data_IF_495944381278
#
_entry.id   IF_495944381278
#
_cell.length_a   1.000
_cell.length_b   1.000
_cell.length_c   1.000
_cell.angle_alpha   90.00
_cell.angle_beta   90.00
_cell.angle_gamma   90.00
#
_symmetry.space_group_name_H-M   'P 1'
#
loop_
_entity.id
_entity.type
_entity.pdbx_description
1 polymer ?
#
# COMPACT_ATOMS: atom_id res chain seq x y z
N UNK A 1 -73.43 -9.67 -37.12
CA UNK A 1 -72.39 -10.39 -36.43
C UNK A 1 -71.03 -9.53 -37.00
N UNK A 2 -70.27 -8.72 -35.37
CA UNK A 2 -69.36 -8.06 -35.56
C UNK A 2 -68.05 -9.32 -35.05
N UNK A 3 -67.53 -9.35 -35.47
CA UNK A 3 -65.99 -9.76 -34.92
C UNK A 3 -64.89 -9.00 -34.40
N UNK A 4 -64.71 -8.54 -33.24
CA UNK A 4 -63.94 -8.09 -32.70
C UNK A 4 -62.38 -9.10 -32.52
N UNK A 5 -61.21 -8.90 -33.10
CA UNK A 5 -60.05 -9.20 -32.19
C UNK A 5 -58.74 -8.32 -32.29
N UNK A 6 -58.13 -7.88 -30.84
CA UNK A 6 -57.51 -7.65 -30.00
C UNK A 6 -55.66 -7.17 -31.16
N UNK A 7 -55.60 -5.91 -30.83
CA UNK A 7 -54.06 -5.59 -31.03
C UNK A 7 -53.36 -5.41 -29.54
N UNK A 8 -52.76 -7.08 -29.85
CA UNK A 8 -51.35 -6.86 -28.06
C UNK A 8 -50.78 -6.01 -28.37
N UNK A 9 -50.34 -5.07 -27.26
CA UNK A 9 -49.68 -3.92 -27.66
C UNK A 9 -48.49 -5.48 -26.74
N UNK A 10 -47.38 -4.65 -27.47
CA UNK A 10 -46.39 -5.37 -26.94
C UNK A 10 -45.17 -4.51 -25.74
N UNK A 11 -45.50 -4.35 -24.07
CA UNK A 11 -44.90 -4.01 -23.47
C UNK A 11 -43.20 -3.72 -23.78
N UNK A 12 -42.50 -3.08 -24.22
CA UNK A 12 -41.33 -2.59 -24.45
C UNK A 12 -40.88 -3.01 -22.92
N UNK A 13 -40.31 -4.19 -22.34
CA UNK A 13 -39.19 -4.20 -21.36
C UNK A 13 -38.27 -3.14 -21.45
N UNK A 14 -37.19 -2.44 -20.56
CA UNK A 14 -36.19 -1.87 -20.30
C UNK A 14 -35.70 -2.01 -21.22
N UNK A 15 -34.85 -1.61 -21.84
CA UNK A 15 -33.78 -2.02 -22.75
C UNK A 15 -32.25 -2.85 -21.82
N UNK A 16 -32.05 -3.72 -22.20
CA UNK A 16 -30.58 -4.27 -21.52
C UNK A 16 -29.65 -3.47 -21.82
N UNK A 17 -29.62 -2.39 -22.58
CA UNK A 17 -28.05 -1.70 -22.55
C UNK A 17 -28.49 -0.30 -21.42
N UNK A 18 -29.51 0.11 -20.77
CA UNK A 18 -30.00 0.63 -20.24
C UNK A 18 -29.66 -0.01 -18.55
N UNK A 19 -29.88 -1.16 -18.58
CA UNK A 19 -29.78 -1.48 -17.49
C UNK A 19 -28.43 -2.00 -17.21
N UNK A 20 -27.71 -2.24 -18.25
CA UNK A 20 -26.15 -2.21 -18.17
C UNK A 20 -25.25 -0.59 -17.71
N UNK A 21 -26.17 -0.15 -18.29
CA UNK A 21 -25.52 1.58 -18.08
C UNK A 21 -26.01 1.88 -16.36
N UNK A 22 -26.97 2.28 -16.25
CA UNK A 22 -27.43 1.48 -14.99
C UNK A 22 -26.90 1.07 -13.72
N UNK A 23 -26.38 -0.19 -13.93
CA UNK A 23 -25.81 -0.93 -12.78
C UNK A 23 -24.70 -0.61 -12.92
N UNK A 24 -23.97 -0.26 -13.91
CA UNK A 24 -22.35 0.83 -14.02
C UNK A 24 -22.30 2.26 -13.37
N UNK A 25 -23.66 2.84 -12.82
CA UNK A 25 -23.82 3.73 -12.39
C UNK A 25 -23.43 3.86 -10.79
N UNK A 26 -23.87 2.96 -10.32
CA UNK A 26 -23.94 2.98 -8.28
C UNK A 26 -23.19 2.15 -8.14
N UNK A 27 -22.33 1.39 -8.86
CA UNK A 27 -20.92 0.36 -8.05
C UNK A 27 -19.68 1.57 -7.53
N UNK A 28 -19.81 2.15 -6.35
CA UNK A 28 -18.92 3.39 -5.97
C UNK A 28 -17.66 3.27 -6.25
N UNK A 29 -16.95 3.07 -6.96
CA UNK A 29 -15.54 3.04 -7.16
C UNK A 29 -14.69 3.04 -5.95
N UNK A 30 -13.96 1.74 -5.72
CA UNK A 30 -12.94 2.02 -4.71
C UNK A 30 -12.13 3.19 -4.66
N UNK A 31 -11.97 3.49 -3.65
CA UNK A 31 -11.13 4.92 -3.34
C UNK A 31 -9.78 4.87 -2.70
N UNK A 32 -8.70 5.00 -3.31
CA UNK A 32 -7.68 4.77 -2.09
C UNK A 32 -7.01 6.46 -2.07
N UNK A 33 -6.13 7.10 -0.96
CA UNK A 33 -5.49 8.09 -0.98
C UNK A 33 -4.30 7.43 -1.03
N UNK A 34 -3.12 8.32 -1.56
CA UNK A 34 -1.82 8.27 -2.10
C UNK A 34 -0.94 9.26 -1.78
N UNK A 35 0.08 9.20 -0.70
CA UNK A 35 0.82 9.86 -0.44
C UNK A 35 2.05 10.39 -2.01
N UNK A 36 2.82 11.31 -2.36
CA UNK A 36 3.43 11.81 -3.16
C UNK A 36 4.85 12.40 -2.64
N UNK A 37 5.43 12.02 -3.85
CA UNK A 37 6.98 12.09 -3.65
C UNK A 37 6.93 13.65 -4.09
N UNK A 38 8.24 14.21 -3.60
CA UNK A 38 8.91 15.41 -4.10
C UNK A 38 9.55 15.81 -4.43
N UNK A 39 9.75 16.72 -5.39
CA UNK A 39 11.20 17.21 -6.24
C UNK A 39 11.34 18.91 -6.47
N UNK A 40 12.78 19.02 -7.04
CA UNK A 40 12.49 20.65 -7.11
C UNK A 40 12.78 20.91 -8.79
N UNK A 41 11.97 21.28 -9.68
CA UNK A 41 12.27 20.95 -11.51
C UNK A 41 12.97 22.66 -11.68
N UNK A 42 14.11 22.62 -12.03
CA UNK A 42 14.46 23.73 -12.56
C UNK A 42 14.54 24.91 -11.04
N UNK A 43 13.83 26.10 -12.24
CA UNK A 43 13.60 27.38 -11.23
C UNK A 43 12.59 27.56 -10.16
N UNK A 44 11.84 26.04 -10.39
CA UNK A 44 10.73 25.97 -9.85
C UNK A 44 10.42 25.87 -8.37
N UNK A 45 9.77 25.97 -7.49
CA UNK A 45 9.74 25.48 -5.92
C UNK A 45 9.15 23.82 -5.70
N UNK A 46 9.18 23.34 -4.51
CA UNK A 46 8.94 21.89 -4.77
C UNK A 46 7.72 21.48 -5.20
N UNK A 47 7.31 20.74 -5.80
CA UNK A 47 6.80 20.40 -6.52
C UNK A 47 6.36 18.50 -6.00
N UNK A 48 5.02 18.52 -6.25
CA UNK A 48 4.40 16.66 -5.81
C UNK A 48 4.61 16.09 -6.78
N UNK A 49 4.65 14.82 -7.05
CA UNK A 49 4.60 14.03 -8.09
C UNK A 49 4.03 12.68 -7.67
N UNK A 50 3.36 12.19 -8.29
CA UNK A 50 3.08 10.63 -8.16
C UNK A 50 3.40 9.22 -9.48
N UNK A 51 4.39 8.90 -9.43
CA UNK A 51 4.12 7.86 -10.74
C UNK A 51 3.22 7.52 -11.20
N UNK A 52 3.21 7.13 -12.39
CA UNK A 52 1.88 6.75 -12.93
C UNK A 52 1.68 4.87 -13.24
N UNK A 53 2.51 4.29 -12.69
CA UNK A 53 2.51 2.99 -12.40
C UNK A 53 1.75 2.86 -11.47
N UNK A 54 1.57 3.44 -10.04
CA UNK A 54 0.80 3.58 -9.32
C UNK A 54 -0.74 3.71 -9.86
N UNK A 55 -0.73 4.50 -10.49
CA UNK A 55 -2.10 5.18 -10.94
C UNK A 55 -2.59 3.93 -11.32
N UNK A 56 -2.14 3.18 -12.68
CA UNK A 56 -2.29 1.91 -13.75
C UNK A 56 -2.56 1.12 -12.75
N UNK A 57 -1.40 0.46 -11.48
CA UNK A 57 -1.96 -0.80 -10.86
C UNK A 57 -3.72 -0.88 -9.94
N UNK A 58 -3.61 0.56 -9.50
CA UNK A 58 -5.23 0.39 -8.79
C UNK A 58 -6.06 0.39 -9.70
N UNK A 59 -6.12 1.46 -11.18
CA UNK A 59 -7.11 1.77 -11.89
C UNK A 59 -7.26 0.26 -12.74
N UNK A 60 -6.07 -0.61 -13.12
CA UNK A 60 -6.92 -1.92 -13.64
C UNK A 60 -7.40 -2.60 -12.73
N UNK A 61 -7.73 -2.09 -11.34
CA UNK A 61 -8.57 -2.94 -10.31
C UNK A 61 -10.15 -2.14 -10.03
N UNK A 62 -10.70 -1.30 -11.26
CA UNK A 62 -11.62 -0.66 -10.72
C UNK A 62 -11.32 0.82 -9.02
N UNK A 63 -10.14 0.94 -8.71
CA UNK A 63 -9.84 1.75 -7.80
C UNK A 63 -9.21 2.97 -8.69
N UNK A 64 -9.75 4.50 -7.89
CA UNK A 64 -10.03 5.86 -8.22
C UNK A 64 -9.25 6.03 -7.05
N UNK A 65 -7.43 6.68 -7.72
CA UNK A 65 -6.71 7.09 -6.78
C UNK A 65 -6.77 8.96 -6.27
N UNK A 66 -6.71 8.97 -5.15
CA UNK A 66 -6.31 10.51 -5.21
C UNK A 66 -5.28 10.59 -4.52
N UNK A 67 -4.78 11.79 -5.22
CA UNK A 67 -3.04 11.52 -4.79
C UNK A 67 -3.42 12.84 -3.37
N UNK A 68 -2.32 12.62 -2.50
CA UNK A 68 -2.09 13.87 -1.29
C UNK A 68 -0.87 14.65 -1.55
N UNK A 69 -1.09 15.58 -1.32
CA UNK A 69 -0.63 17.14 -1.34
C UNK A 69 0.25 16.91 -0.16
N UNK A 70 1.52 17.25 -0.33
CA UNK A 70 2.39 17.25 0.85
C UNK A 70 2.27 18.74 1.92
N UNK A 71 1.39 19.71 1.34
CA UNK A 71 1.03 20.63 2.14
C UNK A 71 -0.59 20.67 2.33
N UNK A 72 -1.30 19.74 2.43
CA UNK A 72 -2.06 19.56 2.64
C UNK A 72 -2.82 19.76 4.11
N UNK A 73 -3.23 21.39 4.06
CA UNK A 73 -3.47 21.95 5.23
C UNK A 73 -3.96 20.77 7.01
N UNK A 74 -5.19 20.42 6.06
CA UNK A 74 -6.12 19.31 7.16
C UNK A 74 -6.26 18.04 6.41
N UNK A 75 -5.30 16.82 6.93
CA UNK A 75 -5.57 15.49 6.64
C UNK A 75 -7.02 15.07 6.55
N UNK A 76 -7.72 15.44 7.85
CA UNK A 76 -8.87 14.87 8.41
C UNK A 76 -9.62 15.62 7.65
N UNK A 77 -9.96 16.89 7.12
CA UNK A 77 -11.11 16.81 5.66
C UNK A 77 -10.53 16.44 4.62
N UNK A 78 -9.51 16.53 3.97
CA UNK A 78 -9.75 15.54 3.11
C UNK A 78 -9.77 14.62 2.92
N UNK A 79 -9.72 13.37 3.79
CA UNK A 79 -9.77 12.23 4.40
C UNK A 79 -11.22 11.86 4.40
N UNK A 80 -11.81 13.00 4.74
CA UNK A 80 -13.52 12.88 4.72
C UNK A 80 -14.19 13.51 3.78
N UNK A 81 -13.72 14.17 2.71
CA UNK A 81 -13.97 14.24 1.49
C UNK A 81 -14.24 13.29 0.52
N UNK A 82 -13.02 12.81 0.81
CA UNK A 82 -12.50 11.41 -0.32
C UNK A 82 -13.39 10.23 0.05
N UNK A 83 -12.88 9.98 1.52
CA UNK A 83 -13.83 8.86 2.10
C UNK A 83 -13.03 7.37 1.85
N UNK A 84 -11.62 7.66 1.59
CA UNK A 84 -11.26 6.29 0.79
C UNK A 84 -11.47 5.06 1.70
N UNK A 85 -11.22 3.95 1.16
CA UNK A 85 -10.91 2.68 1.74
C UNK A 85 -9.90 2.32 2.13
N UNK A 86 -8.79 3.05 1.92
CA UNK A 86 -7.37 2.57 2.93
C UNK A 86 -6.42 3.83 1.99
N UNK A 87 -5.48 4.18 2.53
CA UNK A 87 -4.27 4.88 2.59
C UNK A 87 -2.83 3.80 2.23
N UNK A 88 -2.37 4.74 0.87
CA UNK A 88 -0.87 4.07 0.27
C UNK A 88 -0.06 4.93 0.68
N UNK A 89 0.99 4.55 1.15
CA UNK A 89 2.45 5.19 1.39
C UNK A 89 3.35 4.80 0.06
N UNK A 90 3.38 5.57 -0.87
CA UNK A 90 4.60 5.50 -2.16
C UNK A 90 5.57 5.46 -1.91
N UNK A 91 6.46 4.57 -2.75
CA UNK A 91 8.31 4.71 -2.95
C UNK A 91 8.69 6.27 -3.19
N UNK A 92 10.03 6.16 -2.84
CA UNK A 92 10.36 7.10 -3.17
C UNK A 92 12.11 7.63 -2.44
N UNK A 93 12.44 9.31 -2.13
CA UNK A 93 13.19 9.39 -1.40
C UNK A 93 14.02 8.37 0.14
N UNK A 94 14.85 8.92 0.61
CA UNK A 94 15.02 8.08 1.45
C UNK A 94 14.31 8.96 3.16
N UNK A 95 14.02 8.29 3.98
CA UNK A 95 13.27 8.34 5.18
C UNK A 95 14.55 9.54 5.87
N UNK A 96 13.57 10.70 6.38
CA UNK A 96 14.80 11.63 7.39
C UNK A 96 15.38 10.82 7.82
N UNK A 97 16.72 10.36 8.40
CA UNK A 97 17.83 9.94 9.30
C UNK A 97 17.88 10.28 10.94
N UNK A 98 17.19 11.84 11.09
CA UNK A 98 16.88 12.54 12.27
C UNK A 98 15.64 11.83 12.80
N UNK A 99 14.79 11.13 12.17
CA UNK A 99 13.60 10.43 12.98
C UNK A 99 13.80 9.31 13.69
N UNK A 100 15.31 8.35 13.14
CA UNK A 100 15.26 6.92 13.98
C UNK A 100 16.82 6.99 14.41
N UNK A 101 17.35 7.84 14.23
CA UNK A 101 19.06 7.83 14.79
C UNK A 101 20.13 7.63 13.88
N UNK A 102 19.40 7.64 12.42
CA UNK A 102 20.39 7.31 11.64
C UNK A 102 21.32 8.23 11.19
N UNK A 103 22.79 7.88 10.02
CA UNK A 103 23.45 8.71 9.69
C UNK A 103 23.10 9.49 8.77
N UNK A 104 23.03 11.38 9.39
CA UNK A 104 23.04 12.40 8.19
C UNK A 104 23.39 11.98 6.96
N UNK A 105 24.70 11.67 6.82
CA UNK A 105 25.70 11.53 5.80
C UNK A 105 25.30 10.44 4.65
N UNK A 106 24.75 9.41 5.24
CA UNK A 106 24.30 8.32 4.53
C UNK A 106 23.02 8.51 3.95
N UNK A 107 21.87 9.68 3.50
CA UNK A 107 20.81 9.83 3.04
C UNK A 107 20.64 11.13 2.91
N UNK A 108 21.17 11.57 1.66
CA UNK A 108 21.54 13.21 0.65
C UNK A 108 20.05 13.34 0.27
N UNK A 109 18.98 12.30 0.31
CA UNK A 109 17.69 13.05 -0.64
C UNK A 109 16.63 12.54 0.05
N UNK A 110 16.34 12.93 1.04
CA UNK A 110 15.22 13.05 2.29
C UNK A 110 14.40 14.33 2.25
N UNK A 111 13.31 13.90 2.61
CA UNK A 111 11.89 15.01 2.93
C UNK A 111 11.07 15.10 3.99
N UNK A 112 11.98 16.56 4.53
CA UNK A 112 11.14 16.52 6.00
C UNK A 112 9.80 16.85 6.40
N UNK A 113 9.42 17.67 4.80
CA UNK A 113 8.18 17.91 4.53
C UNK A 113 7.25 16.61 4.85
N UNK A 114 7.40 15.77 3.66
CA UNK A 114 7.14 14.57 3.30
C UNK A 114 6.90 13.66 4.67
N UNK A 115 7.79 13.62 5.02
CA UNK A 115 7.83 12.95 6.98
C UNK A 115 7.11 13.83 7.64
N UNK A 116 6.89 14.56 8.04
CA UNK A 116 5.93 15.24 8.95
C UNK A 116 4.36 15.31 8.11
N UNK A 117 3.77 15.26 7.22
CA UNK A 117 2.60 14.74 6.30
C UNK A 117 2.52 13.32 6.63
N UNK A 118 3.45 12.62 6.18
CA UNK A 118 2.68 10.96 6.30
C UNK A 118 2.99 10.72 7.85
N UNK A 119 3.64 11.19 8.56
CA UNK A 119 3.36 10.98 9.99
C UNK A 119 2.10 11.66 10.46
N UNK A 120 1.57 12.47 10.04
CA UNK A 120 0.40 12.88 10.79
C UNK A 120 -0.89 12.00 9.55
N UNK A 121 -0.62 11.66 8.64
CA UNK A 121 -1.56 11.23 7.61
C UNK A 121 -1.53 9.23 8.61
N UNK A 122 -0.66 8.96 8.67
CA UNK A 122 -0.49 7.12 9.70
C UNK A 122 -1.20 7.80 11.04
N UNK A 123 -1.27 8.99 11.60
CA UNK A 123 -1.44 8.77 12.78
C UNK A 123 -3.07 9.18 12.87
N UNK A 124 -3.48 9.83 11.86
CA UNK A 124 -5.05 10.01 11.49
C UNK A 124 -5.51 8.62 11.51
N UNK A 125 -5.11 7.64 10.20
CA UNK A 125 -5.18 6.02 9.66
C UNK A 125 -5.49 5.48 11.13
N UNK A 126 -4.09 5.58 11.92
CA UNK A 126 -4.17 4.66 13.14
C UNK A 126 -5.45 5.06 14.17
N UNK A 127 -6.28 6.04 14.45
CA UNK A 127 -7.14 6.98 15.25
C UNK A 127 -8.40 6.59 14.49
N UNK A 128 -8.37 6.44 13.36
CA UNK A 128 -9.39 5.64 12.64
C UNK A 128 -10.00 4.64 12.14
N UNK A 129 -8.93 4.04 12.42
CA UNK A 129 -8.54 2.47 11.93
C UNK A 129 -8.47 2.25 10.42
N UNK A 130 -7.95 3.24 9.68
CA UNK A 130 -8.26 3.31 8.09
C UNK A 130 -6.82 2.24 7.97
N UNK A 131 -7.10 1.09 6.66
CA UNK A 131 -6.09 0.71 6.29
C UNK A 131 -5.10 1.75 6.24
N UNK A 132 -3.91 1.36 6.20
CA UNK A 132 -2.51 1.70 5.40
C UNK A 132 -1.40 0.76 4.71
N UNK A 133 -1.21 1.04 3.83
CA UNK A 133 -0.10 0.46 3.04
C UNK A 133 1.29 0.90 2.51
N UNK A 134 2.13 0.27 2.94
CA UNK A 134 3.29 1.39 2.71
C UNK A 134 4.58 0.06 1.54
N UNK A 135 4.58 1.00 0.32
CA UNK A 135 5.25 0.59 -0.20
C UNK A 135 6.62 1.01 -0.40
N UNK A 136 7.63 0.04 -0.39
CA UNK A 136 9.24 0.35 -0.40
C UNK A 136 9.21 1.31 0.64
N UNK A 137 9.94 2.91 0.24
CA UNK A 137 10.11 3.88 1.23
C UNK A 137 8.94 4.12 2.07
N UNK A 138 7.53 4.04 1.72
CA UNK A 138 6.49 3.51 2.56
C UNK A 138 6.46 2.43 3.74
N UNK A 139 6.84 1.40 3.51
CA UNK A 139 7.04 0.41 4.72
C UNK A 139 8.24 0.76 5.71
N UNK A 140 9.12 1.28 4.97
CA UNK A 140 10.80 1.73 5.62
C UNK A 140 9.97 2.97 6.96
N UNK A 141 9.18 3.96 6.27
CA UNK A 141 8.52 5.08 6.71
C UNK A 141 7.40 4.54 7.84
N UNK A 142 6.60 3.36 7.68
CA UNK A 142 5.71 2.60 8.60
C UNK A 142 6.42 2.37 10.13
N UNK A 143 7.98 1.61 9.51
CA UNK A 143 9.05 1.04 10.37
C UNK A 143 9.36 2.30 11.80
N UNK A 144 9.63 3.03 11.06
CA UNK A 144 10.00 4.20 11.79
C UNK A 144 9.13 5.00 12.59
N UNK A 145 7.71 5.07 11.88
CA UNK A 145 6.83 5.40 12.95
C UNK A 145 6.43 5.08 14.22
N UNK A 146 6.62 2.82 13.85
CA UNK A 146 6.62 2.81 15.16
C UNK A 146 7.96 2.66 16.39
N UNK A 147 9.13 3.26 15.43
CA UNK A 147 9.95 3.59 17.00
C UNK A 147 10.92 2.48 16.26
N UNK A 148 11.05 2.12 15.06
CA UNK A 148 11.87 1.26 14.54
C UNK A 148 13.20 1.92 14.14
N UNK A 149 14.13 1.38 13.38
CA UNK A 149 15.16 2.11 12.78
C UNK A 149 15.73 1.12 10.90
N UNK A 150 16.03 2.09 10.26
CA UNK A 150 16.22 1.70 9.02
C UNK A 150 18.02 1.51 8.97
N UNK A 151 18.57 0.21 8.44
CA UNK A 151 19.46 0.08 8.04
C UNK A 151 19.98 0.69 6.44
N UNK A 152 20.55 2.04 7.02
CA UNK A 152 21.22 3.12 5.74
C UNK A 152 21.98 2.43 4.34
N UNK A 153 23.18 1.45 4.75
CA UNK A 153 23.84 0.23 3.72
C UNK A 153 23.66 -0.42 3.66
N UNK A 154 22.83 -1.18 3.26
CA UNK A 154 22.77 -2.34 2.79
C UNK A 154 24.01 -3.51 2.24
N UNK A 155 24.27 -2.42 1.31
CA UNK A 155 25.23 -2.70 0.17
C UNK A 155 26.21 -3.57 0.92
N UNK A 156 26.93 -2.57 2.05
CA UNK A 156 28.00 -2.69 2.32
C UNK A 156 28.04 -3.70 3.66
N UNK A 157 26.54 -4.86 3.67
CA UNK A 157 27.21 -5.87 4.23
C UNK A 157 27.89 -7.64 3.67
N UNK A 158 28.46 -7.82 4.82
CA UNK A 158 29.08 -9.08 4.26
C UNK A 158 28.78 -10.31 4.66
N UNK A 159 28.51 -10.69 3.39
CA UNK A 159 28.48 -11.05 1.78
C UNK A 159 27.25 -10.16 1.51
N UNK A 160 27.52 -9.44 0.72
CA UNK A 160 26.41 -8.64 0.34
C UNK A 160 25.38 -8.50 -0.19
N UNK A 161 24.13 -8.69 0.18
CA UNK A 161 23.27 -9.15 -0.27
C UNK A 161 22.67 -9.07 -1.90
N UNK A 162 22.13 -10.00 -2.25
CA UNK A 162 21.58 -10.18 -3.50
C UNK A 162 20.51 -9.53 -4.47
N UNK A 163 20.22 -7.77 -3.28
CA UNK A 163 18.64 -7.61 -3.61
C UNK A 163 19.47 -6.14 -4.06
N UNK A 164 20.28 -5.63 -4.46
CA UNK A 164 21.32 -4.34 -4.17
C UNK A 164 21.47 -3.50 -5.77
N UNK A 165 21.19 -2.52 -6.51
CA UNK A 165 20.24 -1.76 -6.41
C UNK A 165 19.19 -2.16 -7.07
N UNK A 166 19.19 -2.77 -8.52
CA UNK A 166 18.12 -3.11 -9.56
C UNK A 166 18.59 -4.39 -9.20
N UNK A 167 17.43 -5.23 -9.52
CA UNK A 167 17.29 -6.77 -9.66
C UNK A 167 16.18 -7.47 -9.53
N UNK A 168 16.15 -8.28 -8.89
CA UNK A 168 15.34 -9.65 -8.48
C UNK A 168 16.21 -10.48 -7.22
N UNK A 169 15.02 -10.30 -5.97
CA UNK A 169 15.85 -11.38 -5.35
C UNK A 169 14.28 -12.23 -4.77
N UNK A 170 14.85 -13.31 -4.06
CA UNK A 170 13.49 -14.07 -3.20
C UNK A 170 13.83 -13.61 -2.13
N UNK A 171 12.08 -13.80 -1.63
CA UNK A 171 11.66 -13.56 -0.32
C UNK A 171 10.60 -14.84 0.35
N UNK A 172 11.44 -14.95 1.36
CA UNK A 172 10.24 -16.85 2.49
C UNK A 172 9.20 -15.53 3.09
N UNK A 173 7.71 -15.91 2.50
CA UNK A 173 6.63 -15.14 3.19
C UNK A 173 5.99 -16.21 3.68
N UNK A 174 5.85 -16.05 5.22
CA UNK A 174 4.58 -16.61 5.80
C UNK A 174 3.81 -15.35 6.64
N UNK A 175 2.70 -16.18 6.13
CA UNK A 175 1.52 -15.30 6.37
C UNK A 175 0.97 -16.05 7.64
N UNK A 176 0.81 -14.56 8.70
CA UNK A 176 -0.30 -15.31 9.69
C UNK A 176 -1.43 -16.32 9.80
N UNK A 177 -1.46 -17.14 10.54
CA UNK A 177 -2.78 -18.06 10.76
C UNK A 177 -3.85 -17.51 10.89
N UNK A 178 -4.91 -17.53 10.05
CA UNK A 178 -5.96 -17.30 10.15
C UNK A 178 -6.81 -18.30 11.68
N UNK A 179 -7.39 -17.00 12.37
CA UNK A 179 -8.45 -17.71 13.17
C UNK A 179 -9.61 -18.23 13.45
N UNK A 180 -9.79 -18.44 11.44
CA UNK A 180 -10.96 -19.36 11.09
C UNK A 180 -10.75 -19.84 10.11
N UNK A 181 -11.58 -21.59 10.09
CA UNK A 181 -11.63 -22.64 9.37
C UNK A 181 -11.30 -22.02 8.15
N UNK A 182 -11.28 -21.19 7.39
CA UNK A 182 -11.52 -20.82 6.30
C UNK A 182 -9.33 -21.42 5.83
N UNK A 183 -9.63 -22.06 5.09
CA UNK A 183 -8.38 -22.31 4.53
C UNK A 183 -7.42 -21.09 4.36
N UNK A 184 -6.37 -21.26 4.80
CA UNK A 184 -5.01 -19.97 4.33
C UNK A 184 -4.60 -19.67 2.96
N UNK A 185 -4.77 -18.53 2.74
CA UNK A 185 -4.09 -18.48 1.16
C UNK A 185 -2.56 -19.35 0.83
N UNK A 186 -3.08 -20.69 1.22
CA UNK A 186 -1.92 -21.42 1.28
C UNK A 186 -0.42 -21.75 0.49
N UNK A 187 -0.97 -20.85 -0.93
CA UNK A 187 -0.39 -20.63 -2.05
C UNK A 187 0.18 -19.45 -2.24
N UNK A 188 0.23 -18.70 -0.97
CA UNK A 188 1.27 -17.28 -0.78
C UNK A 188 2.35 -17.77 0.32
N UNK A 189 1.82 -18.30 0.98
CA UNK A 189 3.17 -18.77 1.54
C UNK A 189 3.99 -19.64 1.18
N UNK A 190 5.30 -19.30 1.40
CA UNK A 190 6.78 -20.20 0.34
C UNK A 190 7.79 -19.19 -0.27
N UNK A 191 8.58 -19.38 -1.18
CA UNK A 191 9.08 -18.93 -1.65
C UNK A 191 8.56 -18.19 -2.55
N UNK A 192 9.06 -16.80 -2.99
CA UNK A 192 8.52 -15.84 -4.25
C UNK A 192 9.90 -14.99 -4.18
N UNK A 193 10.24 -14.38 -5.89
CA UNK A 193 11.12 -13.63 -6.20
C UNK A 193 10.21 -12.68 -6.32
N UNK A 194 10.71 -11.31 -6.49
CA UNK A 194 10.38 -10.17 -6.07
C UNK A 194 11.60 -8.95 -6.77
N UNK A 195 10.78 -7.70 -7.10
CA UNK A 195 12.04 -6.67 -7.51
C UNK A 195 12.43 -6.18 -6.40
N UNK A 196 13.81 -5.29 -6.87
CA UNK A 196 14.65 -4.72 -5.97
C UNK A 196 15.00 -3.84 -6.74
N UNK A 197 15.04 -2.17 -5.81
CA UNK A 197 14.75 -0.78 -6.22
C UNK A 197 15.09 0.25 -4.84
N UNK A 198 15.60 -1.02 -4.17
CA UNK A 198 16.00 -0.20 -2.74
C UNK A 198 17.89 -0.37 -2.49
N UNK A 199 18.23 0.59 -1.84
CA UNK A 199 19.56 0.44 -0.76
C UNK A 199 19.66 0.47 0.96
N UNK A 200 18.60 1.46 0.79
CA UNK A 200 18.22 0.83 2.72
C UNK A 200 17.42 -0.15 2.98
N UNK A 201 17.02 -0.72 4.03
CA UNK A 201 16.04 -1.57 4.33
C UNK A 201 15.79 -1.81 5.50
N UNK A 202 15.11 -2.47 6.47
CA UNK A 202 15.04 -2.85 7.71
C UNK A 202 14.83 -4.63 7.89
N UNK A 203 15.66 -4.47 9.38
CA UNK A 203 16.19 -5.85 9.85
C UNK A 203 15.34 -6.35 11.02
N UNK A 204 15.52 -7.71 11.03
CA UNK A 204 14.54 -7.90 12.07
C UNK A 204 14.33 -7.47 13.41
N UNK A 205 15.78 -7.29 13.95
CA UNK A 205 16.34 -6.14 14.94
C UNK A 205 15.97 -4.85 15.12
N UNK A 206 15.30 -4.41 14.27
CA UNK A 206 15.32 -2.82 13.79
C UNK A 206 13.80 -2.69 13.91
N UNK A 207 13.00 -3.69 13.85
CA UNK A 207 11.53 -3.49 13.78
C UNK A 207 11.12 -2.69 14.73
N UNK A 208 10.15 -1.54 14.46
CA UNK A 208 8.94 -0.81 15.31
C UNK A 208 8.32 -1.74 16.09
N UNK A 209 7.83 -0.95 17.40
CA UNK A 209 6.68 -1.74 18.10
C UNK A 209 5.75 -1.91 17.36
N UNK A 210 5.26 -3.61 17.81
CA UNK A 210 4.08 -4.34 17.48
C UNK A 210 4.28 -4.58 16.16
N UNK A 211 5.77 -4.27 15.17
CA UNK A 211 5.39 -4.28 13.72
C UNK A 211 5.97 -6.22 14.05
N UNK A 212 5.73 -6.68 12.93
CA UNK A 212 5.80 -8.44 12.82
C UNK A 212 6.41 -8.73 11.14
N UNK A 213 7.67 -9.53 10.87
CA UNK A 213 7.69 -9.52 9.53
C UNK A 213 6.57 -10.73 9.43
N UNK A 214 6.39 -10.73 7.80
CA UNK A 214 5.55 -11.54 6.91
C UNK A 214 6.49 -11.76 5.69
N UNK A 215 7.43 -11.25 5.58
CA UNK A 215 8.72 -11.64 4.21
C UNK A 215 10.18 -11.60 4.12
N UNK A 216 10.78 -12.47 4.26
CA UNK A 216 12.44 -11.89 4.79
C UNK A 216 13.23 -12.49 3.80
N UNK A 217 14.53 -11.97 3.51
CA UNK A 217 15.44 -12.65 2.40
C UNK A 217 15.76 -13.99 3.30
N UNK A 218 15.61 -14.62 2.02
CA UNK A 218 16.62 -16.13 2.69
C UNK A 218 17.99 -16.18 3.04
N UNK A 219 18.08 -16.74 4.38
CA UNK A 219 19.61 -16.91 5.16
C UNK A 219 19.98 -15.28 5.63
N UNK A 220 18.64 -14.67 5.77
CA UNK A 220 19.34 -12.71 6.23
C UNK A 220 18.55 -12.58 7.10
N UNK A 221 18.25 -11.57 7.93
CA UNK A 221 17.92 -10.63 9.21
C UNK A 221 16.89 -9.79 8.10
N UNK A 222 17.25 -9.50 6.55
CA UNK A 222 16.61 -8.82 5.80
C UNK A 222 14.99 -8.63 5.86
N UNK A 223 14.07 -7.63 6.42
CA UNK A 223 12.67 -7.55 6.18
C UNK A 223 12.41 -6.55 4.82
N UNK A 224 11.49 -7.30 4.22
CA UNK A 224 10.76 -7.52 2.56
C UNK A 224 9.07 -7.16 3.06
N UNK A 225 9.31 -7.64 4.18
CA UNK A 225 7.52 -7.37 4.50
C UNK A 225 7.21 -7.42 5.38
N UNK A 226 6.36 -6.72 6.32
CA UNK A 226 5.99 -5.91 7.66
C UNK A 226 4.40 -6.15 7.82
N UNK A 227 3.79 -6.59 9.07
CA UNK A 227 2.53 -6.05 9.19
C UNK A 227 2.49 -5.66 11.22
N UNK A 228 1.76 -4.60 11.36
CA UNK A 228 1.39 -4.27 12.89
C UNK A 228 -0.12 -5.38 13.51
N UNK A 229 0.63 -5.82 14.41
CA UNK A 229 -0.28 -6.37 15.22
C UNK A 229 -1.41 -6.67 15.77
N UNK A 230 -1.90 -4.89 15.45
CA UNK A 230 -3.20 -4.50 16.43
C UNK A 230 -4.03 -3.70 15.49
N UNK A 231 -3.07 -3.22 14.50
CA UNK A 231 -3.80 -1.94 13.05
C UNK A 231 -3.58 -2.54 11.74
N UNK A 232 -5.14 -1.86 10.89
CA UNK A 232 -5.04 -2.47 9.87
C UNK A 232 -3.93 -1.42 9.30
N UNK A 233 -2.43 -2.26 9.43
CA UNK A 233 -1.35 -1.65 8.64
C UNK A 233 -0.08 -2.49 7.88
N UNK A 234 0.33 -3.30 6.87
CA UNK A 234 1.40 -3.06 6.57
C UNK A 234 1.73 -3.01 5.29
N UNK A 235 3.53 -3.71 5.05
CA UNK A 235 3.88 -2.67 3.95
C UNK A 235 5.09 -3.78 3.67
N UNK A 236 5.45 -3.53 2.18
CA UNK A 236 6.44 -3.95 1.31
C UNK A 236 7.49 -3.60 1.08
N UNK A 237 8.77 -4.19 0.93
CA UNK A 237 9.88 -3.28 -0.12
C UNK A 237 9.74 -3.47 -1.51
N UNK A 238 9.69 -4.22 -1.76
CA UNK A 238 9.71 -4.36 -3.38
C UNK A 238 8.57 -3.23 -3.69
N UNK A 239 8.36 -3.63 -5.19
CA UNK A 239 7.05 -2.48 -6.24
C UNK A 239 6.44 -3.16 -6.83
N UNK A 240 5.06 -3.15 -6.05
CA UNK A 240 4.19 -4.11 -7.48
C UNK A 240 3.66 -3.27 -8.68
N UNK A 241 3.44 -2.30 -8.11
CA UNK A 241 3.50 -1.41 -9.41
C UNK A 241 4.12 -0.96 -11.01
N UNK A 242 5.73 -1.88 -10.50
CA UNK A 242 6.51 -2.15 -11.66
C UNK A 242 6.52 -3.68 -12.35
N UNK A 243 7.34 -4.06 -13.34
CA UNK A 243 7.37 -5.13 -13.76
C UNK A 243 7.69 -6.14 -12.27
N UNK A 244 6.77 -6.85 -12.14
CA UNK A 244 6.98 -8.02 -10.98
C UNK A 244 6.89 -9.39 -11.16
N UNK A 245 8.10 -9.86 -10.52
CA UNK A 245 7.97 -11.78 -11.35
C UNK A 245 7.00 -12.23 -10.10
N UNK A 246 6.13 -11.46 -9.11
CA UNK A 246 5.15 -12.36 -8.14
C UNK A 246 3.81 -11.57 -8.45
N UNK A 247 3.27 -11.44 -9.45
CA UNK A 247 2.00 -11.02 -9.56
C UNK A 247 1.13 -11.49 -8.45
N UNK A 248 1.41 -12.61 -8.78
CA UNK A 248 0.03 -13.62 -7.76
C UNK A 248 0.27 -12.96 -5.87
N UNK A 249 1.36 -12.91 -5.87
CA UNK A 249 1.57 -12.53 -4.65
C UNK A 249 1.05 -10.81 -4.56
N UNK A 250 1.29 -10.06 -5.55
CA UNK A 250 1.29 -8.71 -5.23
C UNK A 250 -0.97 -8.39 -5.44
N UNK A 251 -1.19 -9.37 -6.00
CA UNK A 251 -2.86 -9.25 -6.65
C UNK A 251 -3.21 -9.60 -5.02
N UNK A 252 -2.83 -10.55 -4.14
CA UNK A 252 -3.21 -10.94 -3.37
C UNK A 252 -3.10 -10.01 -1.65
N UNK A 253 -2.18 -9.37 -2.09
CA UNK A 253 -1.54 -8.28 -1.16
C UNK A 253 -2.51 -6.89 -1.53
N UNK A 254 -2.72 -6.87 -2.62
CA UNK A 254 -3.36 -5.52 -2.69
C UNK A 254 -5.26 -5.43 -2.52
N UNK A 255 -5.30 -6.66 -3.33
CA UNK A 255 -7.10 -6.95 -3.39
C UNK A 255 -7.75 -7.70 -1.78
N UNK A 256 -6.29 -7.86 -0.42
CA UNK A 256 -6.19 -8.13 0.76
C UNK A 256 -6.29 -6.70 1.32
N UNK A 257 -5.58 -5.70 0.35
CA UNK A 257 -6.13 -4.19 1.38
C UNK A 257 -7.11 -3.02 1.13
N UNK A 258 -7.92 -3.42 0.15
CA UNK A 258 -9.00 -3.40 -0.76
C UNK A 258 -9.95 -3.73 -0.01
N UNK A 259 -10.08 -4.99 0.06
CA UNK A 259 -11.22 -5.87 1.02
C UNK A 259 -10.86 -5.73 2.47
N UNK A 260 -10.07 -4.84 3.16
CA UNK A 260 -10.00 -5.47 4.46
C UNK A 260 -9.24 -6.50 5.20
N UNK A 261 -8.86 -7.64 4.46
CA UNK A 261 -8.72 -8.91 4.69
C UNK A 261 -7.18 -8.62 5.17
N UNK A 262 -6.68 -10.11 5.04
CA UNK A 262 -5.32 -10.80 6.05
C UNK A 262 -4.75 -9.11 7.18
N UNK A 263 -3.63 -8.97 7.12
CA UNK A 263 -3.14 -7.54 7.58
C UNK A 263 -4.30 -6.75 7.93
N UNK A 264 -4.76 -6.05 6.91
CA UNK A 264 -5.88 -5.11 7.07
C UNK A 264 -7.28 -5.27 8.26
N UNK A 265 -7.60 -6.14 8.18
CA UNK A 265 -8.61 -6.35 9.33
C UNK A 265 -8.69 -5.63 10.02
N UNK A 266 -9.94 -4.87 10.43
CA UNK A 266 -10.17 -4.45 12.05
C UNK A 266 -10.83 -5.59 12.69
N UNK A 267 -10.16 -5.84 14.36
CA UNK A 267 -10.58 -6.03 15.15
C UNK A 267 -11.64 -5.45 15.12
N UNK A 268 -12.87 -6.60 15.00
CA UNK A 268 -14.07 -6.38 16.35
C UNK A 268 -13.58 -5.71 17.77
N UNK A 269 -14.14 -4.40 17.71
CA UNK A 269 -14.20 -3.82 19.00
C UNK A 269 -15.17 -4.88 19.97
N UNK A 270 -14.45 -5.48 20.65
CA UNK A 270 -15.11 -6.64 21.66
C UNK A 270 -15.30 -4.94 22.69
N UNK A 271 -16.38 -4.65 22.40
CA UNK A 271 -17.32 -3.90 23.40
C UNK A 271 -17.12 -4.69 24.77
N UNK A 272 -16.67 -4.43 25.54
CA UNK A 272 -16.11 -4.59 26.92
C UNK A 272 -17.28 -3.76 27.62
#
# INVERSE_FOLDING_TARGET
>A
MRRDHLHEGRECGPDPARLQEQDHQHRMTARIVISQRHTVFGNKGWIDYLENTYVRLFAARGVTVFPMPNETPSIARFIETVRPQGIVLCGGEDVTPALYGGDADASSNCSAVRDRHEQALVRYALRRRLPVFGICRGMQFLNVHFGGSIEQRLGERTPPPAHIPVGQHDVDVTLPARRSRSKRPAAACGRHTVNSFHNQGVTSGRLGRGLKPFAVVPGTDIVEGLYHARYPVAGIQWHPERTSPSERLDALLIDSFLHRTLFWRNARTTHG
#
